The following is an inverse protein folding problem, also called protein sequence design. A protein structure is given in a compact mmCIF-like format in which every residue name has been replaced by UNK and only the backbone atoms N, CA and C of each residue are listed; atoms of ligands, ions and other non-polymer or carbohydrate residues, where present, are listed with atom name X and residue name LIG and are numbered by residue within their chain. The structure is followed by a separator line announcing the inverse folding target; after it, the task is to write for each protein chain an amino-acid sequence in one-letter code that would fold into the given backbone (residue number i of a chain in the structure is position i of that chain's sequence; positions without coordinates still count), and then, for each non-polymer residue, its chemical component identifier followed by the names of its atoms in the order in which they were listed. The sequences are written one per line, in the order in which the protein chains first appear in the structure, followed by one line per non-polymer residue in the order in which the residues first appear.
data_IF_913515973809
#
_entry.id   IF_913515973809
#
_cell.length_a   1.000
_cell.length_b   1.000
_cell.length_c   1.000
_cell.angle_alpha   90.00
_cell.angle_beta   90.00
_cell.angle_gamma   90.00
#
_symmetry.space_group_name_H-M   'P 1'
#
loop_
_entity.id
_entity.type
_entity.pdbx_description
1 polymer ?
#
# COMPACT_ATOMS: atom_id res chain seq x y z
N UNK A 1 -8.21 13.34 -24.38
CA UNK A 1 -6.57 13.74 -24.13
C UNK A 1 -5.98 12.94 -25.31
N UNK A 2 -5.52 13.38 -25.89
CA UNK A 2 -4.62 13.19 -26.96
C UNK A 2 -2.89 12.77 -26.53
N UNK A 3 -2.17 11.60 -27.07
CA UNK A 3 -0.72 11.13 -26.48
C UNK A 3 0.07 12.62 -26.30
N UNK A 4 -0.01 13.36 -27.01
CA UNK A 4 0.80 14.48 -26.92
C UNK A 4 0.57 15.01 -25.40
N UNK A 5 -0.65 15.22 -25.01
CA UNK A 5 -1.02 16.02 -24.16
C UNK A 5 -0.63 14.94 -22.30
N UNK A 6 -0.52 13.66 -22.68
CA UNK A 6 -0.15 12.99 -21.62
C UNK A 6 1.50 12.41 -21.41
N UNK A 7 2.15 12.55 -22.30
CA UNK A 7 3.48 12.61 -22.48
C UNK A 7 4.23 14.06 -21.76
N UNK A 8 3.44 15.20 -21.90
CA UNK A 8 4.00 16.51 -20.94
C UNK A 8 3.37 16.39 -19.30
N UNK A 9 2.71 15.78 -19.05
CA UNK A 9 2.28 15.45 -17.97
C UNK A 9 3.33 14.41 -17.36
N UNK A 10 3.51 13.36 -18.10
CA UNK A 10 4.24 12.26 -17.26
C UNK A 10 6.44 12.14 -17.50
N UNK A 11 6.23 13.37 -18.15
CA UNK A 11 7.74 12.89 -18.20
C UNK A 11 8.65 14.09 -17.25
N UNK A 12 9.66 13.64 -16.68
CA UNK A 12 10.46 14.65 -15.92
C UNK A 12 10.67 13.74 -14.48
N UNK A 13 10.12 12.41 -14.27
CA UNK A 13 9.96 12.29 -13.47
C UNK A 13 8.58 12.50 -12.15
N UNK A 14 7.61 12.87 -12.90
CA UNK A 14 6.79 13.14 -12.52
C UNK A 14 5.46 11.73 -11.89
N UNK A 15 6.02 10.86 -13.63
CA UNK A 15 4.89 9.39 -12.69
C UNK A 15 5.66 8.69 -11.70
N UNK A 16 7.13 8.77 -11.18
CA UNK A 16 7.45 8.51 -9.84
C UNK A 16 7.28 9.08 -9.05
N UNK A 17 7.43 10.62 -9.11
CA UNK A 17 6.61 11.20 -7.62
C UNK A 17 5.58 10.67 -7.29
N UNK A 18 4.32 11.13 -8.31
CA UNK A 18 2.98 10.64 -8.21
C UNK A 18 2.93 9.46 -7.48
N UNK A 19 3.27 8.21 -8.06
CA UNK A 19 3.49 6.87 -7.36
C UNK A 19 4.50 6.79 -5.92
N UNK A 20 5.57 7.32 -5.62
CA UNK A 20 6.31 7.74 -3.99
C UNK A 20 5.11 8.31 -3.34
N UNK A 21 4.49 9.20 -3.72
CA UNK A 21 4.16 10.18 -2.56
C UNK A 21 2.42 9.90 -2.54
N UNK A 22 1.91 8.74 -3.17
CA UNK A 22 0.79 8.38 -3.06
C UNK A 22 0.05 7.75 -1.56
N UNK A 23 1.06 6.83 -1.23
CA UNK A 23 0.58 6.37 0.09
C UNK A 23 0.99 7.14 1.25
N UNK A 24 1.79 7.96 1.19
CA UNK A 24 1.56 9.18 1.96
C UNK A 24 0.77 9.73 1.76
N UNK A 25 0.33 10.46 0.83
CA UNK A 25 -0.96 11.25 0.96
C UNK A 25 -2.10 10.96 1.41
N UNK A 26 -2.37 9.48 1.48
CA UNK A 26 -3.14 9.08 1.84
C UNK A 26 -3.79 8.83 3.23
N UNK A 27 -2.56 9.11 4.06
CA UNK A 27 -2.26 9.63 5.38
C UNK A 27 -2.93 10.38 6.13
N UNK A 28 -2.72 10.88 5.28
CA UNK A 28 -2.55 12.99 5.66
C UNK A 28 -4.49 13.53 5.12
N UNK A 29 -5.14 12.34 4.71
CA UNK A 29 -6.74 12.62 4.11
C UNK A 29 -7.47 12.52 5.15
N UNK A 30 -8.05 13.31 5.65
CA UNK A 30 -9.43 13.32 6.60
C UNK A 30 -10.14 12.24 6.87
N UNK A 31 -10.37 11.41 5.90
CA UNK A 31 -11.61 10.13 5.31
C UNK A 31 -10.19 9.25 5.08
N UNK A 32 -8.91 9.52 4.64
CA UNK A 32 -8.48 8.64 3.86
C UNK A 32 -8.00 6.98 4.79
N UNK A 33 -8.23 7.57 5.75
CA UNK A 33 -7.77 6.14 6.84
C UNK A 33 -9.34 5.60 7.30
N UNK A 34 -10.54 5.69 7.27
CA UNK A 34 -11.54 5.05 7.55
C UNK A 34 -12.25 3.60 6.65
N UNK A 35 -11.75 3.69 5.44
CA UNK A 35 -11.79 2.87 5.19
C UNK A 35 -10.75 1.70 5.47
N UNK A 36 -9.48 2.02 5.61
CA UNK A 36 -8.49 0.52 6.56
C UNK A 36 -8.94 0.68 7.83
N UNK A 37 -9.57 1.53 9.05
CA UNK A 37 -9.99 1.31 9.96
C UNK A 37 -11.07 0.02 10.16
N UNK A 38 -11.97 0.56 8.79
CA UNK A 38 -13.11 -0.56 8.79
C UNK A 38 -12.80 -2.23 8.47
N UNK A 39 -11.98 -2.19 7.48
CA UNK A 39 -11.20 -3.14 7.63
C UNK A 39 -10.42 -3.99 8.30
N UNK A 40 -9.61 -3.69 9.11
CA UNK A 40 -9.60 -3.86 10.52
C UNK A 40 -10.16 -4.26 11.38
N UNK A 41 -11.00 -3.35 11.74
CA UNK A 41 -11.84 -3.79 12.77
C UNK A 41 -13.28 -5.45 11.71
N UNK A 42 -13.60 -5.04 10.82
CA UNK A 42 -14.04 -6.36 9.84
C UNK A 42 -12.51 -7.82 9.85
N UNK A 43 -11.92 -7.97 10.51
CA UNK A 43 -10.58 -8.63 10.11
C UNK A 43 -10.78 -9.19 11.31
N UNK A 44 -10.85 -8.65 12.62
CA UNK A 44 -10.84 -8.30 13.75
C UNK A 44 -11.99 -9.55 14.15
N UNK A 45 -13.12 -9.48 14.15
CA UNK A 45 -14.04 -9.63 14.25
C UNK A 45 -14.87 -10.94 13.14
N UNK A 46 -14.71 -11.16 12.30
CA UNK A 46 -14.60 -12.36 11.70
C UNK A 46 -14.37 -13.51 12.31
N UNK A 47 -15.34 -14.62 11.70
CA UNK A 47 -14.76 -16.06 12.68
C UNK A 47 -14.21 -16.68 11.29
N UNK A 48 -14.12 -16.51 10.15
CA UNK A 48 -13.03 -16.93 9.19
C UNK A 48 -11.89 -16.01 8.83
N UNK A 49 -11.55 -16.93 7.38
CA UNK A 49 -10.03 -16.14 6.98
C UNK A 49 -10.82 -15.10 5.92
N UNK A 50 -9.98 -13.99 6.27
CA UNK A 50 -10.60 -12.61 5.30
C UNK A 50 -10.04 -12.00 3.70
N UNK A 51 -10.14 -12.61 3.00
CA UNK A 51 -9.64 -11.47 1.50
C UNK A 51 -9.90 -10.45 1.62
N UNK A 52 -9.22 -9.23 1.28
CA UNK A 52 -9.16 -8.14 0.72
C UNK A 52 -8.31 -7.25 -0.19
N UNK A 53 -9.30 -7.15 -1.36
CA UNK A 53 -8.06 -6.72 -2.52
C UNK A 53 -8.55 -5.60 -3.37
N UNK A 54 -8.08 -4.80 -4.12
CA UNK A 54 -7.86 -3.86 -5.18
C UNK A 54 -8.41 -4.04 -6.18
N UNK A 55 -7.77 -3.49 -7.22
CA UNK A 55 -7.92 -3.51 -8.58
C UNK A 55 -6.59 -4.45 -8.87
N UNK A 56 -5.39 -4.15 -8.82
CA UNK A 56 -4.63 -4.43 -8.76
C UNK A 56 -3.64 -5.13 -8.08
N UNK A 57 -4.39 -5.02 -6.65
CA UNK A 57 -3.68 -6.27 -5.42
C UNK A 57 -2.55 -5.20 -4.95
N UNK A 58 -2.15 -4.26 -5.52
CA UNK A 58 -1.05 -3.76 -4.93
C UNK A 58 -0.84 -2.00 -4.18
N UNK A 59 -1.53 -1.20 -4.49
CA UNK A 59 -1.13 0.20 -4.14
C UNK A 59 -2.14 -0.03 -2.33
N UNK A 60 -3.04 0.22 -2.81
CA UNK A 60 -4.71 0.29 -2.06
C UNK A 60 -4.29 -1.33 -0.49
N UNK A 61 -4.01 -2.52 -1.10
CA UNK A 61 -4.01 -3.72 -0.84
C UNK A 61 -2.35 -3.49 0.07
N UNK A 62 -1.43 -2.95 -0.44
CA UNK A 62 -0.20 -3.20 -0.31
C UNK A 62 0.18 -2.06 1.05
N UNK A 63 -0.87 -1.03 1.21
CA UNK A 63 -1.06 0.04 2.18
C UNK A 63 -1.72 -0.76 3.75
N UNK A 64 -3.21 -1.66 3.24
CA UNK A 64 -3.98 -2.26 4.03
C UNK A 64 -3.09 -2.93 4.76
N UNK A 65 -2.22 -4.32 3.98
CA UNK A 65 -1.20 -5.05 4.56
C UNK A 65 -0.49 -4.65 5.51
N UNK A 66 0.67 -3.18 5.56
CA UNK A 66 1.32 -2.80 5.49
C UNK A 66 1.49 -2.22 7.02
N UNK A 67 -0.15 -1.45 7.03
CA UNK A 67 -1.07 -1.10 8.30
C UNK A 67 -0.87 -2.35 9.54
N UNK A 68 -1.63 -3.53 8.73
CA UNK A 68 -2.25 -4.77 9.58
C UNK A 68 -0.60 -5.22 10.08
N UNK A 69 0.13 -5.54 9.25
CA UNK A 69 1.93 -5.94 9.76
C UNK A 69 2.24 -5.31 10.89
N UNK A 70 2.50 -3.77 10.61
CA UNK A 70 2.86 -2.93 11.29
C UNK A 70 1.75 -2.96 12.82
N UNK A 71 0.64 -2.93 13.12
CA UNK A 71 0.06 -3.38 14.29
C UNK A 71 0.10 -4.59 14.61
N UNK A 72 0.67 -5.63 14.23
CA UNK A 72 1.15 -6.58 14.59
C UNK A 72 2.48 -6.92 15.39
N UNK A 73 3.30 -5.90 14.60
CA UNK A 73 4.52 -5.74 15.23
C UNK A 73 5.67 -6.43 14.17
N UNK A 74 5.54 -6.45 13.31
CA UNK A 74 6.18 -7.05 12.66
C UNK A 74 7.58 -5.73 11.60
N UNK A 75 8.57 -6.60 12.06
CA UNK A 75 9.22 -5.51 11.08
C UNK A 75 9.26 -4.79 10.03
N UNK A 76 9.87 -3.62 9.36
CA UNK A 76 9.30 -2.69 8.59
C UNK A 76 9.79 -3.30 7.72
N UNK A 77 11.41 -3.83 7.68
CA UNK A 77 11.98 -4.46 6.77
C UNK A 77 11.34 -5.84 6.14
N UNK A 78 10.39 -6.40 6.47
CA UNK A 78 9.40 -7.38 6.51
C UNK A 78 8.40 -7.13 5.83
N UNK A 79 7.90 -6.17 5.53
CA UNK A 79 6.61 -5.14 5.96
C UNK A 79 7.00 -4.59 4.01
N UNK A 80 8.25 -3.81 3.82
CA UNK A 80 8.91 -3.59 2.64
C UNK A 80 8.88 -4.83 1.46
N UNK A 81 9.54 -5.77 2.25
CA UNK A 81 9.67 -6.84 1.38
C UNK A 81 8.50 -7.62 0.82
N UNK A 82 7.56 -7.35 1.46
CA UNK A 82 5.99 -7.80 1.35
C UNK A 82 5.63 -7.07 0.29
N UNK A 83 5.17 -5.25 0.58
CA UNK A 83 5.02 -4.93 -0.43
C UNK A 83 5.70 -4.92 -2.06
N UNK A 84 6.83 -4.78 -2.06
CA UNK A 84 7.58 -5.19 -3.58
C UNK A 84 7.20 -6.38 -4.34
N UNK A 85 6.51 -7.06 -2.81
CA UNK A 85 6.63 -8.82 -3.58
C UNK A 85 5.91 -8.62 -4.43
N UNK A 86 4.74 -8.11 -5.12
CA UNK A 86 3.83 -8.11 -6.05
C UNK A 86 4.26 -7.75 -7.09
N UNK A 87 5.38 -7.08 -7.17
CA UNK A 87 6.63 -7.01 -8.53
C UNK A 87 6.55 -8.93 -9.32
N UNK A 88 6.55 -9.21 -8.36
CA UNK A 88 6.94 -10.78 -8.67
C UNK A 88 5.85 -11.04 -9.08
N UNK A 89 4.82 -11.36 -8.89
CA UNK A 89 3.46 -11.99 -8.77
C UNK A 89 2.45 -11.03 -10.07
N UNK A 90 2.99 -9.94 -10.44
CA UNK A 90 2.23 -9.38 -11.21
C UNK A 90 3.25 -9.07 -12.67
N UNK A 91 4.18 -9.67 -12.70
CA UNK A 91 4.97 -9.82 -13.28
C UNK A 91 4.20 -9.95 -15.04
N UNK A 92 4.00 -10.92 -14.96
CA UNK A 92 3.21 -11.86 -16.46
C UNK A 92 2.75 -10.76 -16.87
N UNK A 93 1.22 -10.28 -16.33
CA UNK A 93 0.40 -9.25 -16.64
C UNK A 93 0.59 -8.30 -16.96
N UNK A 94 2.13 -7.53 -16.13
CA UNK A 94 2.58 -5.94 -16.60
C UNK A 94 3.46 -6.47 -17.56
N UNK A 95 3.97 -7.65 -18.00
CA UNK A 95 4.47 -7.95 -19.61
C UNK A 95 4.10 -8.03 -20.75
N UNK A 96 2.45 -8.42 -20.30
CA UNK A 96 1.52 -8.62 -21.27
C UNK A 96 1.07 -6.93 -21.75
N UNK A 97 1.05 -6.48 -20.51
CA UNK A 97 0.60 -5.35 -21.03
C UNK A 97 1.88 -4.15 -21.49
N UNK A 98 3.10 -4.15 -21.38
CA UNK A 98 4.10 -3.67 -22.17
C UNK A 98 3.89 -4.07 -23.17
N UNK A 99 3.97 -4.81 -23.96
CA UNK A 99 4.08 -5.68 -25.33
C UNK A 99 3.10 -5.13 -26.17
N UNK A 100 1.99 -4.95 -25.49
CA UNK A 100 0.52 -4.22 -25.85
C UNK A 100 0.66 -3.25 -25.95
N UNK A 101 0.98 -1.83 -25.23
CA UNK A 101 0.94 -0.84 -25.39
C UNK A 101 2.35 -0.10 -26.03
N UNK A 102 3.13 -1.11 -26.23
CA UNK A 102 4.72 -0.85 -26.91
C UNK A 102 4.35 -0.97 -28.41
N UNK A 103 3.40 -2.27 -28.56
CA UNK A 103 3.01 -2.56 -29.87
C UNK A 103 1.94 -0.81 -30.84
N UNK A 104 1.68 -0.14 -29.68
CA UNK A 104 0.98 0.80 -29.82
C UNK A 104 1.75 2.22 -29.99
N UNK A 105 3.32 2.01 -30.18
CA UNK A 105 4.00 3.32 -30.09
C UNK A 105 3.81 3.74 -28.90
N UNK A 106 3.59 3.35 -27.30
CA UNK A 106 3.39 4.39 -26.48
C UNK A 106 4.88 3.69 -26.23
N UNK A 107 5.89 4.37 -25.01
CA UNK A 107 6.95 4.47 -24.14
C UNK A 107 6.44 3.59 -22.84
N UNK A 108 6.41 2.74 -22.50
CA UNK A 108 6.36 1.90 -21.63
C UNK A 108 7.99 2.45 -20.26
N UNK A 109 8.40 2.81 -20.86
CA UNK A 109 9.50 3.23 -19.22
C UNK A 109 8.43 4.64 -19.01
N UNK A 110 7.97 5.04 -18.75
CA UNK A 110 7.26 6.11 -18.64
C UNK A 110 5.75 5.82 -17.43
N UNK A 111 5.37 4.35 -17.36
CA UNK A 111 4.62 3.47 -17.10
C UNK A 111 4.96 2.86 -16.03
N UNK A 112 6.31 1.87 -16.01
CA UNK A 112 6.59 1.34 -15.17
C UNK A 112 6.77 2.42 -13.92
N UNK A 113 6.77 3.54 -13.68
CA UNK A 113 6.58 3.63 -11.85
C UNK A 113 5.52 3.51 -11.48
N UNK A 114 4.29 3.64 -12.58
CA UNK A 114 2.41 3.54 -12.09
C UNK A 114 2.39 2.17 -11.78
N UNK A 115 2.97 1.03 -12.41
CA UNK A 115 2.69 -0.07 -12.57
C UNK A 115 3.47 -1.03 -11.74
N UNK A 116 4.82 -0.46 -11.19
CA UNK A 116 5.79 -1.80 -10.32
C UNK A 116 5.81 -0.84 -8.76
N UNK A 117 6.02 -1.80 -8.14
CA UNK A 117 5.92 -1.40 -6.43
C UNK A 117 7.95 -1.24 -6.50
N UNK A 118 7.86 -0.34 -5.32
CA UNK A 118 9.26 0.06 -4.70
C UNK A 118 9.44 0.30 -3.66
N UNK A 119 10.08 0.00 -2.80
CA UNK A 119 10.52 0.52 -1.27
C UNK A 119 10.30 2.05 -0.80
N UNK A 120 10.73 2.96 -1.80
CA UNK A 120 10.86 4.48 -1.74
C UNK A 120 8.83 4.50 -1.65
N UNK A 121 7.92 3.78 -2.14
CA UNK A 121 6.64 4.37 -2.22
C UNK A 121 5.54 3.74 -0.55
N UNK A 122 6.71 2.78 0.20
CA UNK A 122 6.05 2.76 1.76
C UNK A 122 6.73 3.09 2.95
N UNK A 123 8.39 2.65 2.64
CA UNK A 123 9.69 3.08 3.44
C UNK A 123 8.89 4.32 4.40
N UNK A 124 8.42 5.72 3.33
CA UNK A 124 8.37 6.74 4.52
C UNK A 124 6.96 6.59 5.06
N UNK A 125 5.72 6.04 4.01
CA UNK A 125 4.95 5.69 5.30
C UNK A 125 5.23 5.20 6.73
N UNK A 126 6.51 3.99 7.11
CA UNK A 126 6.23 3.99 7.99
C UNK A 126 7.16 4.65 9.03
N UNK A 127 7.81 5.33 8.29
CA UNK A 127 8.90 6.27 8.80
C UNK A 127 8.52 7.17 9.13
N UNK A 128 6.94 7.12 8.60
CA UNK A 128 6.12 8.63 9.35
C UNK A 128 5.28 7.90 10.41
N UNK A 129 4.99 7.35 10.39
CA UNK A 129 4.06 6.56 11.70
C UNK A 129 5.43 6.53 12.84
N UNK A 130 6.57 6.00 12.95
CA UNK A 130 7.29 5.67 13.34
C UNK A 130 7.35 6.88 14.41
N UNK A 131 8.08 7.67 13.38
CA UNK A 131 8.88 9.17 13.63
C UNK A 131 7.82 10.69 14.33
N UNK A 132 6.79 10.56 13.35
CA UNK A 132 5.79 11.87 12.93
C UNK A 132 4.11 11.28 13.79
N UNK A 133 3.85 10.04 13.86
CA UNK A 133 2.61 10.01 14.63
C UNK A 133 2.73 9.22 16.56
N UNK A 134 4.32 9.05 16.55
CA UNK A 134 4.52 8.52 17.66
C UNK A 134 4.79 7.36 18.04
N UNK A 135 5.02 6.11 16.63
CA UNK A 135 4.58 4.56 16.62
C UNK A 135 3.13 4.51 16.56
N UNK A 136 3.36 2.99 16.03
CA UNK A 136 2.28 1.79 15.89
C UNK A 136 0.62 1.91 16.92
N UNK A 137 1.40 2.40 18.30
CA UNK A 137 0.58 2.17 19.33
C UNK A 137 -0.22 3.48 19.07
N UNK A 138 0.10 4.65 18.92
CA UNK A 138 -0.53 6.28 19.06
C UNK A 138 -1.29 6.22 17.71
N UNK A 139 -0.49 5.71 16.27
CA UNK A 139 -1.04 5.97 15.12
C UNK A 139 -2.13 4.90 15.31
N UNK A 140 -2.91 3.36 15.63
CA UNK A 140 -3.52 3.29 15.61
C UNK A 140 -4.88 3.52 16.56
N UNK A 141 -4.67 3.97 17.45
CA UNK A 141 -5.57 4.74 18.66
C UNK A 141 -6.20 6.02 18.30
N UNK A 142 -5.38 6.51 17.62
CA UNK A 142 -5.12 8.58 16.74
C UNK A 142 -5.79 8.49 15.83
N UNK A 143 -5.35 7.95 14.55
CA UNK A 143 -5.59 7.48 13.20
C UNK A 143 -6.32 6.70 12.78
N UNK A 144 -6.12 5.43 13.24
CA UNK A 144 -7.06 4.42 12.94
C UNK A 144 -8.47 3.96 13.86
N UNK A 145 -8.34 4.62 15.11
CA UNK A 145 -9.30 4.89 15.79
C UNK A 145 -9.90 3.49 16.38
N UNK A 146 -8.88 2.08 16.11
CA UNK A 146 -9.06 1.00 16.26
C UNK A 146 -8.43 1.12 18.39
N UNK A 147 -9.64 0.52 19.01
CA UNK A 147 -9.36 0.39 20.45
C UNK A 147 -8.34 -0.90 20.92
N UNK A 148 -7.74 -0.85 22.29
CA UNK A 148 -7.35 -2.22 22.88
C UNK A 148 -7.92 -3.51 21.97
N UNK A 149 -9.15 -3.50 22.57
CA UNK A 149 -9.82 -4.60 22.18
C UNK A 149 -9.78 -5.73 20.82
N UNK A 150 -9.81 -4.22 19.63
CA UNK A 150 -9.60 -4.44 17.99
C UNK A 150 -8.16 -5.21 18.05
N UNK A 151 -7.01 -4.43 18.44
CA UNK A 151 -5.86 -4.77 18.48
C UNK A 151 -5.84 -6.23 19.21
N UNK A 152 -5.91 -6.56 20.71
CA UNK A 152 -5.71 -7.51 21.08
C UNK A 152 -6.00 -9.00 20.06
N UNK A 153 -7.74 -8.44 19.58
CA UNK A 153 -8.30 -9.70 18.79
C UNK A 153 -7.45 -9.89 17.52
N UNK A 154 -7.18 -8.83 17.20
CA UNK A 154 -5.85 -8.77 15.58
C UNK A 154 -4.75 -9.59 16.02
N UNK A 155 -4.03 -9.31 16.88
CA UNK A 155 -2.98 -10.50 17.06
C UNK A 155 -3.59 -11.84 17.95
N UNK A 156 -4.25 -12.00 18.17
CA UNK A 156 -4.67 -13.10 19.37
C UNK A 156 -4.73 -14.03 17.61
N UNK A 157 -5.59 -13.93 17.00
CA UNK A 157 -5.82 -14.50 15.73
C UNK A 157 -4.92 -14.39 14.68
N UNK A 158 -3.91 -13.80 14.46
CA UNK A 158 -2.77 -13.43 13.05
C UNK A 158 -1.64 -13.93 13.91
N UNK A 159 -1.78 -13.99 14.93
CA UNK A 159 0.32 -14.44 15.92
C UNK A 159 -0.27 -15.68 15.89
N UNK A 160 0.69 -16.76 15.85
CA UNK A 160 1.00 -18.09 16.82
C UNK A 160 1.53 -17.28 18.16
N UNK A 161 0.94 -18.32 19.59
CA UNK A 161 1.69 -18.17 20.59
C UNK A 161 3.24 -18.74 20.43
N UNK A 162 3.89 -17.72 20.84
CA UNK A 162 4.96 -18.31 21.04
C UNK A 162 5.57 -19.06 22.42
#
# INVERSE_FOLDING_TARGET
MTLQSWSRCSGGGEAVRISDTGAVDQLSKPDGMAGYSQALRTIADSESAVAYHCTAGKDRTGLMTALLLGILGVPDKTIVDDFVLSNTYNKAKNEQTYTFLSSKGIDVDLLKPLMEQRPSQIQPVLDKIRDQFGGWEKFSQDVLKLDADTIAKLRSKLLTKQ
#
